data_IF_335161760120
#
_entry.id   IF_335161760120
#
_cell.length_a   1.000
_cell.length_b   1.000
_cell.length_c   1.000
_cell.angle_alpha   90.00
_cell.angle_beta   90.00
_cell.angle_gamma   90.00
#
_symmetry.space_group_name_H-M   'P 1'
#
loop_
_entity.id
_entity.type
_entity.pdbx_description
1 polymer ?
#
# COMPACT_ATOMS: atom_id res chain seq x y z
N UNK A 1 -16.75 58.12 -54.94
CA UNK A 1 -17.32 58.63 -53.35
C UNK A 1 -17.15 56.69 -52.93
N UNK A 2 -16.10 56.55 -51.77
CA UNK A 2 -15.44 56.03 -50.99
C UNK A 2 -16.38 56.10 -49.48
N UNK A 3 -16.96 55.38 -48.97
CA UNK A 3 -18.05 55.05 -47.70
C UNK A 3 -17.15 54.12 -47.05
N UNK A 4 -16.67 54.88 -45.97
CA UNK A 4 -16.03 53.93 -44.59
C UNK A 4 -16.68 53.46 -43.73
N UNK A 5 -17.17 52.06 -43.72
CA UNK A 5 -18.20 51.17 -43.18
C UNK A 5 -17.49 51.43 -41.42
N UNK A 6 -18.23 52.28 -40.43
CA UNK A 6 -17.67 51.70 -39.08
C UNK A 6 -18.44 50.66 -38.35
N UNK A 7 -16.98 49.90 -38.24
CA UNK A 7 -17.78 48.83 -37.19
C UNK A 7 -17.72 49.38 -36.15
N UNK A 8 -18.83 49.14 -35.28
CA UNK A 8 -18.62 49.27 -34.16
C UNK A 8 -17.63 48.27 -33.26
N UNK A 9 -17.17 48.77 -32.42
CA UNK A 9 -16.51 47.25 -31.11
C UNK A 9 -17.85 46.64 -30.63
N UNK A 10 -17.71 45.74 -30.65
CA UNK A 10 -18.50 45.11 -29.69
C UNK A 10 -17.71 44.59 -28.14
N UNK A 11 -18.19 45.13 -27.22
CA UNK A 11 -17.33 45.35 -25.89
C UNK A 11 -18.24 44.18 -25.44
N UNK A 12 -17.53 43.22 -24.31
CA UNK A 12 -18.01 42.61 -23.62
C UNK A 12 -19.23 43.10 -22.56
N UNK A 13 -20.10 43.05 -22.14
CA UNK A 13 -21.07 43.11 -21.16
C UNK A 13 -21.00 42.50 -20.03
N UNK A 14 -21.22 43.35 -18.40
CA UNK A 14 -21.09 42.79 -17.24
C UNK A 14 -21.46 41.63 -17.22
N UNK A 15 -22.67 41.42 -17.65
CA UNK A 15 -23.52 39.95 -17.62
C UNK A 15 -23.23 38.74 -18.23
N UNK A 16 -22.24 39.11 -19.90
CA UNK A 16 -21.53 37.95 -19.66
C UNK A 16 -20.36 37.48 -19.42
N UNK A 17 -19.79 38.67 -18.60
CA UNK A 17 -18.80 38.22 -17.98
C UNK A 17 -19.10 37.68 -16.22
N UNK A 18 -20.28 37.84 -15.91
CA UNK A 18 -20.61 37.17 -14.51
C UNK A 18 -21.47 35.43 -14.80
N UNK A 19 -22.41 35.74 -16.63
CA UNK A 19 -22.29 34.08 -16.28
C UNK A 19 -21.12 33.12 -16.63
N UNK A 20 -20.10 33.71 -16.86
CA UNK A 20 -18.87 33.00 -17.41
C UNK A 20 -18.35 32.91 -15.99
N UNK A 21 -17.88 33.36 -15.57
CA UNK A 21 -17.20 33.07 -13.95
C UNK A 21 -18.52 32.27 -13.24
N UNK A 22 -19.38 32.39 -13.07
CA UNK A 22 -20.36 31.65 -12.86
C UNK A 22 -20.65 30.05 -13.23
N UNK A 23 -20.15 29.84 -14.68
CA UNK A 23 -20.39 28.68 -14.93
C UNK A 23 -18.51 27.97 -14.69
N UNK A 24 -17.69 28.79 -14.89
CA UNK A 24 -16.47 28.40 -13.82
C UNK A 24 -16.57 27.78 -12.70
N UNK A 25 -17.11 28.85 -11.53
CA UNK A 25 -17.42 28.33 -10.42
C UNK A 25 -17.88 26.91 -10.02
N UNK A 26 -18.74 26.76 -10.92
CA UNK A 26 -19.88 25.37 -10.36
C UNK A 26 -19.35 23.85 -11.22
N UNK A 27 -18.37 24.46 -12.46
CA UNK A 27 -17.57 23.53 -13.20
C UNK A 27 -16.44 22.94 -12.20
N UNK A 28 -15.52 23.79 -11.76
CA UNK A 28 -14.51 24.36 -10.87
C UNK A 28 -15.33 23.33 -9.56
N UNK A 29 -16.11 23.36 -8.53
CA UNK A 29 -16.88 22.87 -7.27
C UNK A 29 -16.85 20.83 -7.71
N UNK A 30 -17.58 21.01 -8.90
CA UNK A 30 -17.88 19.50 -9.77
C UNK A 30 -16.60 18.76 -9.66
N UNK A 31 -15.40 19.76 -10.21
CA UNK A 31 -14.45 19.09 -10.54
C UNK A 31 -13.43 18.83 -9.63
N UNK A 32 -13.49 19.46 -8.61
CA UNK A 32 -12.44 19.43 -7.06
C UNK A 32 -12.94 18.15 -6.40
N UNK A 33 -14.77 17.93 -6.12
CA UNK A 33 -15.11 16.85 -5.53
C UNK A 33 -14.79 15.49 -6.31
N UNK A 34 -14.91 15.34 -7.79
CA UNK A 34 -13.90 14.23 -9.05
C UNK A 34 -12.79 13.57 -8.16
N UNK A 35 -11.89 14.93 -8.34
CA UNK A 35 -10.47 14.43 -8.39
C UNK A 35 -9.92 13.97 -6.98
N UNK A 36 -10.51 14.59 -5.73
CA UNK A 36 -10.43 13.59 -4.78
C UNK A 36 -10.85 12.23 -4.43
N UNK A 37 -12.15 11.85 -5.02
CA UNK A 37 -12.22 10.35 -5.61
C UNK A 37 -11.14 9.69 -5.61
N UNK A 38 -11.06 10.21 -6.86
CA UNK A 38 -9.87 9.65 -8.08
C UNK A 38 -8.80 9.55 -7.27
N UNK A 39 -8.12 10.37 -6.53
CA UNK A 39 -7.04 10.80 -6.01
C UNK A 39 -7.07 9.76 -4.72
N UNK A 40 -8.00 9.10 -3.88
CA UNK A 40 -7.81 7.88 -2.84
C UNK A 40 -8.34 6.33 -3.26
N UNK A 41 -8.79 6.57 -4.56
CA UNK A 41 -9.55 5.60 -5.48
C UNK A 41 -7.74 4.58 -5.77
N UNK A 42 -6.97 5.83 -6.40
CA UNK A 42 -5.60 5.40 -6.93
C UNK A 42 -4.99 4.99 -5.93
N UNK A 43 -4.84 5.95 -5.12
CA UNK A 43 -3.68 5.20 -3.21
C UNK A 43 -4.44 3.79 -3.57
N UNK A 44 -5.51 3.56 -3.38
CA UNK A 44 -5.95 2.06 -2.55
C UNK A 44 -5.47 1.18 -3.81
N UNK A 45 -5.53 1.56 -5.04
CA UNK A 45 -4.94 0.48 -6.35
C UNK A 45 -3.59 0.44 -6.11
N UNK A 46 -2.76 1.88 -5.91
CA UNK A 46 -1.23 1.48 -5.69
C UNK A 46 -0.92 0.48 -4.21
N UNK A 47 -1.65 0.58 -3.29
CA UNK A 47 -1.81 0.13 -1.98
C UNK A 47 -1.70 -1.67 -2.19
N UNK A 48 -2.61 -1.75 -2.96
CA UNK A 48 -3.16 -3.44 -3.58
C UNK A 48 -1.92 -3.66 -4.22
N UNK A 49 -1.39 -3.05 -5.15
CA UNK A 49 -0.32 -3.30 -5.66
C UNK A 49 0.75 -4.30 -4.94
N UNK A 50 1.54 -3.22 -4.01
CA UNK A 50 2.51 -3.10 -3.33
C UNK A 50 2.03 -4.28 -2.20
N UNK A 51 1.04 -4.74 -1.82
CA UNK A 51 1.08 -5.27 -0.77
C UNK A 51 0.36 -7.19 -1.90
N UNK A 52 0.31 -7.16 -2.87
CA UNK A 52 0.49 -8.31 -3.83
C UNK A 52 1.69 -8.32 -4.07
N UNK A 53 3.04 -7.16 -4.47
CA UNK A 53 4.00 -7.65 -4.61
C UNK A 53 4.77 -8.14 -3.57
N UNK A 54 4.54 -8.06 -2.38
CA UNK A 54 5.09 -8.80 -1.00
C UNK A 54 4.52 -10.16 -0.78
N UNK A 55 3.65 -10.38 -1.29
CA UNK A 55 2.74 -11.56 -1.12
C UNK A 55 3.29 -12.17 -2.02
N UNK A 56 3.58 -12.17 -3.14
CA UNK A 56 4.48 -13.07 -4.15
C UNK A 56 6.20 -13.07 -4.17
N UNK A 57 6.29 -11.71 -3.29
CA UNK A 57 7.66 -11.94 -3.10
C UNK A 57 8.59 -13.14 -2.35
N UNK A 58 7.02 -13.32 -1.22
CA UNK A 58 7.04 -13.94 0.20
C UNK A 58 6.52 -15.56 -0.14
N UNK A 59 6.01 -15.95 -1.14
CA UNK A 59 5.62 -16.79 -2.28
C UNK A 59 7.05 -17.59 -3.18
N UNK A 60 7.58 -16.48 -3.83
CA UNK A 60 9.06 -16.94 -4.22
C UNK A 60 10.42 -17.49 -3.40
N UNK A 61 9.95 -16.57 -2.58
CA UNK A 61 10.95 -17.12 -1.35
C UNK A 61 10.74 -18.48 -0.90
N UNK A 62 9.40 -18.88 -0.44
CA UNK A 62 8.96 -20.41 -0.19
C UNK A 62 9.72 -21.41 -1.49
N UNK A 63 9.39 -20.44 -2.63
CA UNK A 63 9.58 -21.92 -3.86
C UNK A 63 11.16 -21.93 -3.79
N UNK A 64 11.90 -21.05 -3.41
CA UNK A 64 13.25 -21.03 -3.65
C UNK A 64 14.06 -21.61 -2.66
N UNK A 65 13.64 -21.63 -0.95
CA UNK A 65 14.16 -21.96 0.02
C UNK A 65 13.67 -23.09 0.60
N UNK A 66 12.18 -23.45 0.88
CA UNK A 66 11.25 -24.56 1.08
C UNK A 66 10.96 -24.01 2.67
N UNK A 67 11.19 -22.76 2.96
CA UNK A 67 11.12 -22.52 4.35
C UNK A 67 10.16 -20.78 4.05
N UNK A 68 9.42 -20.20 5.05
CA UNK A 68 9.54 -18.77 5.04
C UNK A 68 9.94 -17.79 5.36
N UNK A 69 10.18 -16.60 5.03
CA UNK A 69 11.18 -15.70 5.99
C UNK A 69 10.68 -15.93 7.50
N UNK A 70 11.84 -16.00 8.15
CA UNK A 70 11.19 -16.01 9.53
C UNK A 70 12.60 -14.97 10.36
N UNK A 71 11.57 -13.92 9.98
CA UNK A 71 12.47 -12.33 10.84
C UNK A 71 12.48 -12.23 12.44
N UNK A 72 11.56 -13.27 13.14
CA UNK A 72 11.78 -13.50 14.31
C UNK A 72 12.64 -14.33 15.55
N UNK A 73 13.01 -15.18 14.22
CA UNK A 73 13.50 -16.31 14.56
C UNK A 73 12.48 -17.26 15.36
N UNK A 74 11.47 -17.25 15.49
CA UNK A 74 10.27 -17.98 16.56
C UNK A 74 8.95 -17.83 15.44
N UNK A 75 8.69 -17.94 14.12
CA UNK A 75 7.51 -18.60 13.41
C UNK A 75 7.07 -19.81 14.44
N UNK A 76 5.90 -19.15 14.99
CA UNK A 76 5.49 -20.06 16.32
C UNK A 76 3.97 -21.04 16.16
N UNK A 77 4.12 -22.23 16.41
CA UNK A 77 3.01 -22.98 15.99
C UNK A 77 1.28 -22.69 16.33
N UNK A 78 1.41 -21.83 17.46
CA UNK A 78 0.08 -21.35 18.09
C UNK A 78 -0.23 -20.10 17.55
N UNK A 79 0.24 -18.55 17.14
CA UNK A 79 -0.15 -17.37 16.39
C UNK A 79 0.46 -17.22 15.34
N UNK A 80 -0.17 -16.33 14.20
CA UNK A 80 0.70 -16.06 13.40
C UNK A 80 0.32 -14.45 13.31
N UNK A 81 1.26 -13.56 14.07
CA UNK A 81 1.28 -12.26 14.18
C UNK A 81 1.38 -11.48 12.99
N UNK A 82 0.73 -9.72 13.11
CA UNK A 82 1.18 -9.28 11.84
C UNK A 82 2.46 -8.56 12.32
N UNK A 83 3.18 -9.18 11.24
CA UNK A 83 4.32 -8.05 11.20
C UNK A 83 4.03 -6.87 10.30
N UNK A 84 4.73 -5.75 11.12
CA UNK A 84 4.44 -3.98 10.42
C UNK A 84 5.93 -3.59 9.69
N UNK A 85 6.00 -3.84 8.33
CA UNK A 85 7.11 -3.38 7.65
C UNK A 85 7.52 -1.94 7.70
N UNK A 86 7.12 -1.22 8.49
CA UNK A 86 7.65 0.15 9.28
C UNK A 86 8.35 0.20 10.24
N UNK A 87 8.71 -1.22 11.25
CA UNK A 87 8.80 -1.03 12.68
C UNK A 87 9.54 -2.71 12.62
N UNK A 88 10.81 -2.64 13.78
CA UNK A 88 11.31 -4.13 14.01
C UNK A 88 11.20 -5.41 13.10
N UNK A 89 10.49 -6.11 13.32
CA UNK A 89 10.51 -7.43 12.29
C UNK A 89 10.16 -7.42 11.42
N UNK A 90 8.84 -6.57 10.69
CA UNK A 90 8.56 -6.23 9.46
C UNK A 90 9.96 -5.34 8.50
N UNK A 91 10.64 -4.71 9.15
CA UNK A 91 12.03 -4.14 8.75
C UNK A 91 12.49 -5.09 7.86
N UNK A 92 13.39 -5.87 9.19
CA UNK A 92 13.72 -7.84 8.86
C UNK A 92 13.26 -8.25 7.52
N UNK A 93 11.54 -8.28 7.91
CA UNK A 93 11.18 -9.10 6.17
C UNK A 93 12.08 -8.51 5.08
N UNK A 94 11.86 -7.61 5.38
CA UNK A 94 12.08 -6.48 4.39
C UNK A 94 13.45 -6.62 3.48
N UNK A 95 14.47 -7.01 4.63
CA UNK A 95 15.77 -7.22 4.70
C UNK A 95 15.91 -8.53 3.69
N UNK A 96 15.30 -9.18 4.31
CA UNK A 96 15.08 -10.96 3.84
C UNK A 96 15.32 -10.96 2.36
N UNK A 97 13.71 -10.58 2.12
CA UNK A 97 13.20 -10.55 0.82
C UNK A 97 13.93 -9.38 -0.45
N UNK A 98 14.83 -8.18 0.33
CA UNK A 98 15.28 -7.45 -0.71
C UNK A 98 17.25 -7.90 -0.65
N UNK A 99 17.04 -8.88 0.10
CA UNK A 99 18.41 -10.10 -0.22
C UNK A 99 19.91 -8.91 0.58
N UNK A 100 19.37 -7.99 1.04
CA UNK A 100 20.27 -6.87 2.45
C UNK A 100 20.63 -7.76 3.46
N UNK A 101 20.34 -9.07 3.71
CA UNK A 101 20.67 -8.99 5.52
C UNK A 101 22.28 -9.34 5.16
N UNK A 102 22.60 -8.64 6.50
CA UNK A 102 24.51 -7.95 7.19
C UNK A 102 25.02 -9.48 7.62
N UNK A 103 24.35 -10.72 7.15
CA UNK A 103 25.18 -11.53 8.10
C UNK A 103 26.36 -12.38 7.15
N UNK A 104 26.88 -13.73 7.91
CA UNK A 104 27.59 -14.13 7.06
C UNK A 104 26.98 -16.22 7.25
N UNK A 105 27.20 -16.61 6.63
CA UNK A 105 26.89 -18.40 6.42
C UNK A 105 25.16 -18.53 7.23
N UNK A 106 25.44 -18.89 7.89
CA UNK A 106 23.84 -20.26 8.79
C UNK A 106 23.18 -18.89 8.82
N UNK A 107 23.43 -17.71 9.13
CA UNK A 107 22.35 -16.70 9.97
C UNK A 107 22.06 -15.85 8.39
N UNK A 108 22.28 -16.16 7.79
CA UNK A 108 21.59 -15.51 6.25
C UNK A 108 20.78 -16.36 5.63
N UNK A 109 19.51 -15.77 6.15
CA UNK A 109 18.21 -16.44 5.32
C UNK A 109 18.24 -16.61 3.46
N UNK A 110 18.05 -15.58 2.79
CA UNK A 110 18.22 -15.25 1.72
C UNK A 110 19.78 -16.00 1.37
N UNK A 111 20.19 -16.98 1.24
CA UNK A 111 21.57 -16.92 1.15
C UNK A 111 21.97 -16.85 -0.27
N UNK A 112 21.48 -16.65 -1.29
CA UNK A 112 21.73 -16.32 -2.54
C UNK A 112 21.31 -15.01 -2.71
N UNK A 113 21.45 -14.58 -1.99
CA UNK A 113 21.07 -12.93 -2.09
C UNK A 113 20.35 -12.48 -3.04
N UNK A 114 19.25 -12.75 -3.72
CA UNK A 114 18.45 -12.61 -4.72
C UNK A 114 17.16 -11.20 -3.90
N UNK A 115 17.18 -10.67 -4.78
CA UNK A 115 15.80 -9.33 -5.00
C UNK A 115 14.61 -10.30 -5.22
N UNK A 116 13.88 -10.41 -4.24
CA UNK A 116 12.71 -11.49 -4.49
C UNK A 116 11.39 -10.13 -4.28
N UNK A 117 11.47 -9.00 -4.05
CA UNK A 117 10.90 -7.81 -3.63
C UNK A 117 11.25 -6.68 -4.56
N UNK A 118 10.41 -6.20 -5.43
CA UNK A 118 10.58 -4.77 -6.42
C UNK A 118 9.36 -3.75 -6.10
N UNK A 119 9.63 -2.93 -4.74
CA UNK A 119 8.51 -2.02 -5.19
C UNK A 119 9.57 -0.34 -5.18
N UNK A 120 8.43 0.28 -5.77
CA UNK A 120 9.02 1.83 -5.58
C UNK A 120 9.38 2.49 -4.70
N UNK A 121 10.17 3.50 -4.15
CA UNK A 121 10.98 4.26 -3.27
C UNK A 121 10.26 5.34 -3.44
N UNK A 122 9.83 5.31 -2.04
CA UNK A 122 8.53 6.22 -1.06
C UNK A 122 9.62 7.62 -0.71
N UNK A 123 9.07 8.33 -0.22
CA UNK A 123 9.37 9.64 0.50
C UNK A 123 8.66 10.20 1.35
N UNK A 124 9.15 10.52 3.03
CA UNK A 124 8.45 11.19 4.21
C UNK A 124 7.71 10.24 4.79
N UNK A 125 7.57 8.84 4.92
CA UNK A 125 7.53 7.92 5.38
C UNK A 125 5.58 7.67 4.86
N UNK A 126 5.50 7.62 3.56
CA UNK A 126 4.72 7.64 2.75
C UNK A 126 5.12 7.28 1.25
N UNK A 127 4.52 6.05 0.41
CA UNK A 127 4.73 6.14 -1.06
C UNK A 127 5.49 4.75 -1.34
N UNK A 128 6.08 4.37 -0.61
CA UNK A 128 6.66 3.05 -0.86
C UNK A 128 8.00 2.80 -0.16
N UNK A 129 9.12 2.02 -0.72
CA UNK A 129 10.32 1.46 0.31
C UNK A 129 10.99 3.06 0.33
N UNK A 130 11.76 3.14 1.59
CA UNK A 130 12.56 3.93 2.33
C UNK A 130 13.65 3.47 3.13
N UNK A 131 14.77 3.99 2.59
CA UNK A 131 16.19 3.77 3.13
C UNK A 131 16.68 5.12 4.03
N UNK A 132 17.24 4.79 4.79
CA UNK A 132 17.95 5.41 5.88
C UNK A 132 19.75 5.01 5.88
N UNK A 133 20.59 5.80 5.06
CA UNK A 133 22.16 5.15 4.25
C UNK A 133 22.01 4.11 3.59
N UNK A 134 22.34 3.34 3.54
CA UNK A 134 21.99 1.97 2.91
C UNK A 134 21.10 0.56 3.78
N UNK A 135 20.81 1.21 4.53
CA UNK A 135 19.82 0.06 5.53
C UNK A 135 18.75 0.53 5.30
N UNK A 136 16.95 -0.38 5.30
CA UNK A 136 15.80 0.10 5.02
C UNK A 136 15.21 0.31 6.04
N UNK A 137 14.83 1.57 6.23
CA UNK A 137 13.97 2.09 7.64
C UNK A 137 12.25 1.09 7.31
N UNK A 138 12.15 1.46 5.96
CA UNK A 138 10.57 0.37 5.99
C UNK A 138 10.01 0.93 4.94
N UNK A 139 8.85 -0.17 4.57
CA UNK A 139 8.41 0.22 3.20
C UNK A 139 6.52 0.71 3.97
N UNK A 140 6.20 1.99 3.25
CA UNK A 140 5.42 2.49 3.80
C UNK A 140 4.31 2.81 2.55
N UNK A 141 2.69 2.51 3.08
CA UNK A 141 1.47 2.89 2.13
C UNK A 141 1.51 4.22 1.75
N UNK A 142 0.84 4.58 0.55
CA UNK A 142 0.38 6.29 0.48
C UNK A 142 -0.32 6.90 1.55
N UNK A 143 -0.74 6.35 2.67
CA UNK A 143 -1.30 6.95 3.71
C UNK A 143 -0.17 6.81 4.45
N UNK A 144 0.94 6.40 4.65
CA UNK A 144 1.89 6.76 5.81
C UNK A 144 1.73 5.62 7.36
N UNK A 145 1.37 4.52 6.90
CA UNK A 145 1.50 3.51 7.50
C UNK A 145 2.14 2.11 6.83
N UNK A 146 2.89 1.40 7.53
CA UNK A 146 3.55 0.03 7.11
C UNK A 146 2.52 -0.96 6.68
N UNK A 147 2.86 -1.80 5.72
CA UNK A 147 2.18 -3.03 5.32
C UNK A 147 2.06 -3.96 6.56
N UNK A 148 0.89 -4.73 6.72
CA UNK A 148 0.88 -5.56 7.90
C UNK A 148 1.06 -7.01 7.26
N UNK A 149 1.99 -8.36 7.53
CA UNK A 149 2.23 -9.25 6.61
C UNK A 149 2.08 -10.00 7.80
N UNK A 150 1.06 -11.43 7.85
CA UNK A 150 1.11 -12.56 8.36
C UNK A 150 1.41 -13.46 7.87
N UNK A 151 2.19 -14.60 8.38
CA UNK A 151 2.79 -15.67 7.73
C UNK A 151 1.93 -16.52 8.27
N UNK A 152 2.20 -17.65 7.59
CA UNK A 152 1.69 -19.51 8.25
C UNK A 152 2.96 -19.56 9.23
N UNK A 153 2.65 -19.12 9.92
CA UNK A 153 3.81 -19.81 10.97
C UNK A 153 3.88 -21.15 11.25
N UNK A 154 2.99 -22.20 11.43
CA UNK A 154 2.47 -23.20 11.66
C UNK A 154 2.73 -24.30 10.40
N UNK A 155 2.93 -23.57 9.20
CA UNK A 155 2.55 -24.60 7.95
C UNK A 155 0.85 -25.03 8.16
N UNK A 156 -0.53 -24.55 8.70
CA UNK A 156 -1.49 -25.80 8.09
C UNK A 156 -2.46 -25.30 7.43
N UNK A 157 -1.81 -24.43 6.40
CA UNK A 157 -2.36 -23.10 5.69
C UNK A 157 -3.55 -22.65 5.75
N UNK A 158 -3.35 -22.32 6.98
CA UNK A 158 -4.67 -21.82 7.72
C UNK A 158 -4.22 -20.31 8.33
N UNK A 159 -4.70 -18.83 7.85
CA UNK A 159 -4.39 -18.29 8.37
C UNK A 159 -5.54 -17.25 8.71
N UNK A 160 -5.25 -16.88 9.97
CA UNK A 160 -6.44 -16.53 10.60
C UNK A 160 -5.99 -14.16 10.26
N UNK A 161 -6.72 -13.68 9.92
CA UNK A 161 -7.01 -12.61 9.89
C UNK A 161 -6.89 -11.63 11.05
N UNK A 162 -6.19 -10.69 11.61
CA UNK A 162 -6.25 -10.20 12.52
C UNK A 162 -7.38 -9.86 12.97
N UNK A 163 -8.36 -9.39 14.12
CA UNK A 163 -9.45 -9.12 14.05
C UNK A 163 -9.94 -7.06 13.93
N UNK A 164 -8.99 -6.66 14.31
CA UNK A 164 -8.81 -5.25 13.41
C UNK A 164 -9.50 -5.40 11.91
N UNK A 165 -9.17 -6.48 11.00
CA UNK A 165 -9.41 -6.05 9.69
C UNK A 165 -10.70 -6.85 9.34
N UNK A 166 -11.51 -6.92 10.53
CA UNK A 166 -13.08 -7.60 10.42
C UNK A 166 -13.48 -6.53 10.61
N UNK A 167 -14.73 -6.29 9.64
CA UNK A 167 -15.83 -5.65 9.46
C UNK A 167 -16.62 -5.37 11.20
N UNK A 168 -16.94 -3.94 11.38
CA UNK A 168 -17.81 -4.18 13.03
C UNK A 168 -19.18 -4.81 12.35
N UNK A 169 -18.80 -6.17 13.69
CA UNK A 169 -20.59 -6.60 13.44
C UNK A 169 -20.38 -7.79 12.91
N UNK A 170 -19.20 -8.31 12.25
CA UNK A 170 -19.01 -9.73 11.80
C UNK A 170 -18.36 -10.57 13.36
N UNK A 171 -19.33 -11.70 13.86
CA UNK A 171 -19.36 -12.79 14.57
C UNK A 171 -17.87 -13.13 14.28
N UNK A 172 -16.78 -13.50 15.77
CA UNK A 172 -15.75 -13.69 15.11
C UNK A 172 -15.81 -15.48 14.96
N UNK A 173 -16.67 -15.94 13.95
CA UNK A 173 -16.94 -17.07 13.14
C UNK A 173 -15.24 -16.83 12.14
N UNK A 174 -14.36 -16.70 12.51
CA UNK A 174 -13.28 -17.69 12.03
C UNK A 174 -13.20 -17.90 10.10
N UNK A 175 -12.97 -16.57 9.97
CA UNK A 175 -12.96 -16.14 8.02
C UNK A 175 -11.18 -16.45 7.98
N UNK A 176 -10.72 -18.21 8.29
CA UNK A 176 -9.84 -18.37 7.85
C UNK A 176 -9.48 -18.93 6.73
N UNK A 177 -8.78 -18.78 5.91
CA UNK A 177 -8.16 -18.21 4.67
C UNK A 177 -7.45 -19.61 4.84
N UNK A 178 -7.68 -20.49 3.84
CA UNK A 178 -7.11 -21.41 3.47
C UNK A 178 -5.96 -21.69 2.30
N UNK A 179 -5.29 -22.31 1.65
CA UNK A 179 -4.21 -22.69 0.93
C UNK A 179 -3.28 -21.34 0.62
N UNK A 180 -3.06 -20.63 1.56
CA UNK A 180 -1.97 -19.03 1.34
C UNK A 180 -0.68 -19.26 2.59
N UNK A 181 0.38 -19.04 2.18
CA UNK A 181 1.58 -18.91 3.20
C UNK A 181 1.77 -17.50 4.03
N UNK A 182 1.06 -16.30 3.40
CA UNK A 182 1.11 -15.08 4.10
C UNK A 182 -0.69 -14.49 3.74
N UNK A 183 -0.82 -13.61 4.39
CA UNK A 183 -1.60 -12.27 3.51
C UNK A 183 -0.91 -10.73 4.22
N UNK A 184 -1.29 -10.08 3.32
CA UNK A 184 -0.28 -8.50 3.38
C UNK A 184 -1.80 -8.28 2.93
N UNK A 185 -1.74 -7.07 4.43
CA UNK A 185 -3.06 -5.78 4.06
C UNK A 185 -2.48 -4.76 4.77
N UNK A 186 -2.99 -3.38 4.68
CA UNK A 186 -2.93 -1.48 4.87
C UNK A 186 -3.96 -1.41 5.84
N UNK A 187 -3.55 -0.56 6.48
CA UNK A 187 -4.57 0.11 7.35
C UNK A 187 -5.44 1.18 6.86
N UNK A 188 -4.98 1.59 5.47
CA UNK A 188 -5.70 2.27 4.86
C UNK A 188 -5.56 3.63 5.51
N UNK A 189 -6.45 4.97 5.08
CA UNK A 189 -6.16 6.48 5.65
C UNK A 189 -6.56 6.47 7.16
N UNK A 190 -7.51 5.03 7.88
CA UNK A 190 -8.48 5.48 8.74
C UNK A 190 -6.74 4.96 10.03
N UNK A 191 -5.77 4.59 9.25
CA UNK A 191 -4.73 3.93 10.07
C UNK A 191 -5.19 2.96 11.39
N UNK A 192 -6.89 2.67 10.97
CA UNK A 192 -7.08 1.75 12.35
C UNK A 192 -7.67 0.37 11.43
N UNK A 193 -7.28 -0.26 10.41
CA UNK A 193 -7.38 -1.24 9.80
C UNK A 193 -8.93 -2.11 9.47
N UNK A 194 -9.83 -0.78 9.63
CA UNK A 194 -11.43 -1.25 9.58
C UNK A 194 -12.10 -1.07 8.28
N UNK A 195 -12.54 0.09 8.10
CA UNK A 195 -13.12 -0.45 6.60
C UNK A 195 -12.53 0.83 6.02
N UNK A 196 -11.42 1.16 5.87
CA UNK A 196 -10.27 1.34 4.64
C UNK A 196 -9.32 0.65 4.61
N UNK A 197 -9.28 -0.82 5.29
CA UNK A 197 -8.12 -1.47 4.80
C UNK A 197 -7.96 -2.05 3.93
N UNK A 198 -6.98 -2.34 3.38
CA UNK A 198 -6.64 -2.95 2.17
C UNK A 198 -6.20 -3.91 1.89
N UNK A 199 -6.88 -4.95 1.36
CA UNK A 199 -6.48 -6.65 1.80
C UNK A 199 -5.98 -7.14 0.22
N UNK A 200 -5.39 -8.23 0.04
CA UNK A 200 -4.73 -8.83 -0.77
C UNK A 200 -5.71 -10.34 -0.61
N UNK A 201 -7.02 -10.61 0.09
CA UNK A 201 -7.74 -11.54 0.29
C UNK A 201 -9.12 -10.59 1.06
#
# INVERSE_FOLDING_TARGET
MKTHSSRRPSGFTLVELLVVIAIIVVLAAAGFGAAMTAMKKAKAVKTKTVATSIEQAINQFYNEYNKLPDPSGTLSADSDPPLDTSTGEGVKLLTILLGKETGTGADVQNTKRMVFLNVPEGKGNKDGLIYEGDEIKGLYDPFGSGYQVVLDGDYNEEIKPPENTSASGSTSASNVLRGRHCIVYSLGSDKKGKAEAIKTF
#
